data_IF_411611160175
#
_entry.id   IF_411611160175
#
_cell.length_a   1.000
_cell.length_b   1.000
_cell.length_c   1.000
_cell.angle_alpha   90.00
_cell.angle_beta   90.00
_cell.angle_gamma   90.00
#
_symmetry.space_group_name_H-M   'P 1'
#
loop_
_entity.id
_entity.type
_entity.pdbx_description
1 polymer ?
#
# COMPACT_ATOMS: atom_id res chain seq x y z
N UNK A 1 -17.35 11.55 -14.48
CA UNK A 1 -17.46 10.37 -13.94
C UNK A 1 -18.04 9.49 -12.85
N UNK A 2 -18.73 8.70 -12.92
CA UNK A 2 -19.03 8.35 -11.27
C UNK A 2 -18.45 7.60 -10.20
N UNK A 3 -17.97 8.37 -9.16
CA UNK A 3 -17.27 7.97 -8.28
C UNK A 3 -17.91 6.44 -7.27
N UNK A 4 -17.70 5.42 -7.33
CA UNK A 4 -18.38 4.30 -7.27
C UNK A 4 -18.04 4.54 -5.43
N UNK A 5 -19.14 4.50 -4.83
CA UNK A 5 -19.07 4.78 -2.70
C UNK A 5 -19.80 3.21 -2.65
N UNK A 6 -18.98 2.82 -2.11
CA UNK A 6 -19.18 1.69 -1.03
C UNK A 6 -19.10 2.17 0.57
N UNK A 7 -19.74 1.21 1.60
CA UNK A 7 -20.35 1.02 2.91
C UNK A 7 -19.94 -0.02 3.14
N UNK A 8 -18.84 -0.21 4.39
CA UNK A 8 -18.52 -1.46 5.25
C UNK A 8 -18.65 -0.88 6.58
N UNK A 9 -18.91 -1.92 7.27
CA UNK A 9 -19.16 -1.98 9.30
C UNK A 9 -18.14 -2.25 9.46
N UNK A 10 -17.66 -1.52 10.31
CA UNK A 10 -16.02 -1.74 10.71
C UNK A 10 -16.59 -2.16 12.18
N UNK A 11 -15.38 -3.27 12.61
CA UNK A 11 -15.39 -3.50 14.44
C UNK A 11 -14.65 -1.98 15.12
N UNK A 12 -15.03 -1.63 16.24
CA UNK A 12 -14.67 -0.26 16.78
C UNK A 12 -13.35 -0.22 17.57
N UNK A 13 -12.42 -1.67 17.48
CA UNK A 13 -11.06 -1.22 17.49
C UNK A 13 -10.25 -0.98 15.96
N UNK A 14 -10.94 -1.29 15.42
CA UNK A 14 -10.28 -1.39 13.73
C UNK A 14 -10.45 0.64 13.17
N UNK A 15 -11.39 1.08 13.74
CA UNK A 15 -11.74 2.57 14.02
C UNK A 15 -10.86 3.30 14.73
N UNK A 16 -10.35 3.29 16.00
CA UNK A 16 -9.99 3.77 16.85
C UNK A 16 -8.10 3.45 16.06
N UNK A 17 -7.86 2.53 16.07
CA UNK A 17 -6.48 2.71 15.21
C UNK A 17 -6.14 3.24 13.83
N UNK A 18 -7.56 3.40 13.35
CA UNK A 18 -7.70 4.23 11.91
C UNK A 18 -7.54 5.32 12.31
N UNK A 19 -8.37 5.89 13.19
CA UNK A 19 -8.65 6.98 13.62
C UNK A 19 -6.78 7.61 13.93
N UNK A 20 -6.31 7.23 14.91
CA UNK A 20 -5.22 7.47 15.39
C UNK A 20 -3.85 7.62 14.34
N UNK A 21 -3.96 7.14 13.39
CA UNK A 21 -3.31 6.25 11.99
C UNK A 21 -3.32 7.78 11.34
N UNK A 22 -4.59 8.23 11.21
CA UNK A 22 -4.98 9.23 10.76
C UNK A 22 -4.62 10.63 10.97
N UNK A 23 -4.73 10.97 12.62
CA UNK A 23 -4.48 11.87 12.92
C UNK A 23 -2.43 12.25 13.22
N UNK A 24 -2.38 10.48 12.97
CA UNK A 24 -0.46 10.96 12.85
C UNK A 24 -0.17 11.52 11.50
N UNK A 25 -0.51 10.78 10.86
CA UNK A 25 0.04 10.75 9.96
C UNK A 25 -0.54 12.18 8.71
N UNK A 26 -1.47 12.77 9.26
CA UNK A 26 -2.03 14.05 9.01
C UNK A 26 -3.02 13.64 7.44
N UNK A 27 -3.32 12.23 7.40
CA UNK A 27 -4.23 11.86 5.72
C UNK A 27 -5.68 11.78 6.35
N UNK A 28 -6.25 11.90 5.18
CA UNK A 28 -7.61 11.59 5.37
C UNK A 28 -7.90 9.90 5.29
N UNK A 29 -9.12 9.05 6.29
CA UNK A 29 -9.02 7.69 6.49
C UNK A 29 -9.85 7.64 5.30
N UNK A 30 -10.42 8.27 4.03
CA UNK A 30 -10.27 7.84 2.20
C UNK A 30 -9.13 7.47 1.57
N UNK A 31 -8.19 8.36 2.02
CA UNK A 31 -6.35 8.30 1.76
C UNK A 31 -6.05 6.89 2.07
N UNK A 32 -6.45 6.41 3.76
CA UNK A 32 -5.71 5.19 3.92
C UNK A 32 -6.01 4.11 3.45
N UNK A 33 -7.67 4.04 3.19
CA UNK A 33 -8.46 3.09 2.98
C UNK A 33 -8.32 2.91 1.18
N UNK A 34 -8.18 3.36 0.92
CA UNK A 34 -7.51 3.40 -0.74
C UNK A 34 -6.26 2.93 -1.05
N UNK A 35 -5.22 3.44 -0.33
CA UNK A 35 -3.76 3.06 0.17
C UNK A 35 -3.93 1.69 0.34
N UNK A 36 -4.38 1.45 1.25
CA UNK A 36 -4.85 -0.02 1.72
C UNK A 36 -5.32 -0.98 0.84
N UNK A 37 -6.25 -0.70 0.35
CA UNK A 37 -7.09 -1.33 -0.99
C UNK A 37 -6.38 -1.38 -1.84
N UNK A 38 -5.77 -0.83 -2.85
CA UNK A 38 -4.68 -0.33 -3.46
C UNK A 38 -3.59 -1.41 -3.32
N UNK A 39 -2.86 -1.50 -2.44
CA UNK A 39 -1.30 -2.35 -1.85
C UNK A 39 -2.19 -3.90 -1.43
N UNK A 40 -3.27 -3.87 -0.93
CA UNK A 40 -4.07 -5.25 -0.95
C UNK A 40 -4.42 -6.12 -2.64
N UNK A 41 -4.89 -5.05 -3.10
CA UNK A 41 -5.36 -5.71 -4.67
C UNK A 41 -4.07 -5.75 -5.64
N UNK A 42 -2.96 -5.32 -4.77
CA UNK A 42 -1.92 -5.02 -6.38
C UNK A 42 -2.53 -4.31 -6.91
N UNK A 43 -2.92 -2.99 -6.76
CA UNK A 43 -3.70 -2.25 -7.86
C UNK A 43 -2.81 -0.49 -7.59
N UNK A 44 -1.85 -0.96 -6.89
CA UNK A 44 -0.74 0.29 -6.48
C UNK A 44 -0.04 0.81 -7.82
N UNK A 45 -0.99 1.44 -8.68
CA UNK A 45 -0.60 2.70 -9.42
C UNK A 45 0.64 3.63 -9.32
N UNK A 46 0.75 3.47 -8.12
CA UNK A 46 1.52 4.74 -6.94
C UNK A 46 2.48 3.86 -6.06
N UNK A 47 2.83 2.56 -6.15
CA UNK A 47 4.66 2.35 -5.81
C UNK A 47 5.22 3.34 -6.67
N UNK A 48 6.08 4.29 -6.45
CA UNK A 48 6.81 5.11 -7.23
C UNK A 48 7.70 4.19 -7.52
N UNK A 49 7.76 3.82 -9.10
CA UNK A 49 8.78 3.22 -10.04
C UNK A 49 9.99 2.69 -9.46
N UNK A 50 10.61 4.02 -8.71
CA UNK A 50 12.03 3.64 -8.01
C UNK A 50 11.86 2.52 -7.13
N UNK A 51 11.05 2.45 -6.46
CA UNK A 51 10.73 1.21 -5.67
C UNK A 51 10.95 0.51 -5.64
N UNK A 52 9.53 -0.37 -6.94
CA UNK A 52 9.89 -1.65 -7.27
C UNK A 52 10.86 -1.90 -8.35
N UNK A 53 11.56 -1.03 -8.97
CA UNK A 53 12.74 -0.82 -9.61
C UNK A 53 13.74 -1.23 -8.63
N UNK A 54 14.22 -0.70 -7.39
CA UNK A 54 14.87 -0.96 -6.55
C UNK A 54 14.96 -2.82 -5.72
N UNK A 55 13.78 -2.94 -6.12
CA UNK A 55 13.40 -4.50 -5.21
C UNK A 55 13.59 -5.54 -6.51
N UNK A 56 13.29 -5.26 -7.27
CA UNK A 56 13.84 -5.50 -8.72
C UNK A 56 15.27 -6.25 -8.86
N UNK A 57 16.41 -5.02 -8.51
CA UNK A 57 17.41 -4.80 -8.45
C UNK A 57 18.11 -5.69 -7.32
N UNK A 58 17.41 -5.67 -6.09
CA UNK A 58 18.01 -6.20 -5.43
C UNK A 58 17.45 -7.97 -5.31
N UNK A 59 17.03 -8.15 -6.14
CA UNK A 59 16.57 -9.40 -6.52
C UNK A 59 17.08 -10.23 -7.82
N UNK A 60 17.46 -9.41 -8.66
CA UNK A 60 18.47 -9.77 -9.58
C UNK A 60 19.94 -9.96 -9.30
N UNK A 61 20.51 -9.18 -8.11
CA UNK A 61 21.57 -9.09 -8.01
C UNK A 61 21.95 -10.79 -6.72
N UNK A 62 20.74 -10.54 -6.25
CA UNK A 62 20.88 -11.97 -5.14
C UNK A 62 20.31 -13.31 -6.30
N UNK A 63 20.11 -13.50 -7.39
CA UNK A 63 20.13 -14.38 -8.35
C UNK A 63 21.51 -14.70 -9.08
N UNK A 64 22.23 -13.50 -9.41
CA UNK A 64 23.54 -13.17 -10.47
C UNK A 64 24.62 -13.75 -9.52
N UNK A 65 24.41 -13.37 -8.09
CA UNK A 65 25.63 -14.14 -6.48
C UNK A 65 25.24 -15.64 -6.62
N UNK A 66 23.80 -16.23 -7.53
CA UNK A 66 23.11 -17.58 -7.38
C UNK A 66 24.02 -18.77 -8.47
N UNK A 67 24.08 -17.26 -9.87
CA UNK A 67 24.69 -18.13 -11.20
C UNK A 67 25.93 -17.94 -11.27
N UNK A 68 26.82 -17.20 -10.09
CA UNK A 68 28.44 -17.30 -10.59
C UNK A 68 28.94 -18.25 -10.05
N UNK A 69 28.08 -19.53 -9.40
CA UNK A 69 28.82 -21.02 -8.72
C UNK A 69 28.20 -21.70 -9.06
#
# INVERSE_FOLDING_TARGET
MASPQFSVRLPQELDERLNAYVKQAGITKTKVMLDALAHYLGCADDVPLIRRVMELEERMAALEAKSEK
#
